data_IF_279899741631
#
_entry.id   IF_279899741631
#
_cell.length_a   1.000
_cell.length_b   1.000
_cell.length_c   1.000
_cell.angle_alpha   90.00
_cell.angle_beta   90.00
_cell.angle_gamma   90.00
#
_symmetry.space_group_name_H-M   'P 1'
#
loop_
_entity.id
_entity.type
_entity.pdbx_description
1 polymer ?
#
# COMPACT_ATOMS: atom_id res chain seq x y z
N UNK A 1 -21.46 15.25 -10.56
CA UNK A 1 -20.30 14.51 -10.22
C UNK A 1 -20.08 13.76 -11.34
N UNK A 2 -19.52 13.93 -12.20
CA UNK A 2 -19.12 12.49 -13.29
C UNK A 2 -19.22 11.17 -13.08
N UNK A 3 -19.96 10.28 -13.26
CA UNK A 3 -20.34 8.69 -12.85
C UNK A 3 -18.76 8.25 -12.38
N UNK A 4 -17.53 8.27 -13.89
CA UNK A 4 -16.34 7.78 -13.80
C UNK A 4 -15.54 8.06 -11.96
N UNK A 5 -15.60 9.59 -12.15
CA UNK A 5 -15.04 10.45 -10.91
C UNK A 5 -15.52 9.73 -9.70
N UNK A 6 -16.95 9.29 -9.23
CA UNK A 6 -18.00 8.68 -8.07
C UNK A 6 -16.60 7.14 -7.68
N UNK A 7 -17.06 6.38 -9.34
CA UNK A 7 -16.00 5.35 -9.22
C UNK A 7 -14.94 5.13 -8.81
N UNK A 8 -13.74 5.83 -9.77
CA UNK A 8 -12.54 6.25 -9.08
C UNK A 8 -11.81 6.35 -7.76
N UNK A 9 -12.83 6.83 -6.69
CA UNK A 9 -12.76 7.30 -5.78
C UNK A 9 -13.22 6.42 -4.66
N UNK A 10 -13.55 6.04 -5.27
CA UNK A 10 -14.49 4.36 -4.63
C UNK A 10 -13.63 3.24 -4.58
N UNK A 11 -13.11 2.98 -5.85
CA UNK A 11 -11.67 2.16 -5.80
C UNK A 11 -10.53 2.37 -4.96
N UNK A 12 -10.20 3.74 -5.31
CA UNK A 12 -9.38 4.46 -4.11
C UNK A 12 -9.14 4.26 -2.62
N UNK A 13 -10.49 4.77 -2.25
CA UNK A 13 -10.88 3.79 -1.16
C UNK A 13 -10.99 2.57 -0.28
N UNK A 14 -11.87 1.77 -1.50
CA UNK A 14 -11.51 0.42 -1.01
C UNK A 14 -10.23 0.03 -1.01
N UNK A 15 -9.50 0.85 -1.93
CA UNK A 15 -8.05 -0.25 -1.68
C UNK A 15 -7.17 0.30 -1.15
N UNK A 16 -7.36 1.76 -0.76
CA UNK A 16 -6.88 1.94 0.90
C UNK A 16 -7.54 1.34 2.44
N UNK A 17 -8.49 1.76 2.39
CA UNK A 17 -9.21 0.84 3.21
C UNK A 17 -9.13 -0.74 3.53
N UNK A 18 -8.82 -1.36 2.44
CA UNK A 18 -8.72 -2.79 2.79
C UNK A 18 -6.75 -2.66 3.12
N UNK A 19 -6.37 -2.16 2.32
CA UNK A 19 -4.68 -2.20 2.46
C UNK A 19 -4.55 -1.67 3.99
N UNK A 20 -4.84 -0.36 4.39
CA UNK A 20 -4.71 -0.40 5.84
C UNK A 20 -5.51 -0.43 7.20
N UNK A 21 -6.80 -1.49 6.75
CA UNK A 21 -7.67 -1.96 7.96
C UNK A 21 -7.45 -3.84 8.09
N UNK A 22 -6.94 -4.44 6.72
CA UNK A 22 -7.09 -5.67 6.68
C UNK A 22 -5.59 -6.45 8.19
N UNK A 23 -4.50 -5.68 8.26
CA UNK A 23 -3.67 -5.74 9.66
C UNK A 23 -4.29 -5.49 10.65
N UNK A 24 -5.42 -5.04 11.11
CA UNK A 24 -6.24 -4.69 12.25
C UNK A 24 -7.27 -5.48 12.37
N UNK A 25 -7.29 -6.36 11.28
CA UNK A 25 -8.27 -7.19 11.37
C UNK A 25 -7.78 -8.65 11.99
N UNK A 26 -8.71 -9.31 13.00
CA UNK A 26 -8.52 -10.12 13.94
C UNK A 26 -9.81 -11.38 13.74
N UNK A 27 -8.71 -12.69 13.62
CA UNK A 27 -9.49 -13.98 13.86
C UNK A 27 -8.94 -14.52 14.77
N UNK A 28 -10.11 -15.22 15.57
CA UNK A 28 -9.81 -15.68 17.08
C UNK A 28 -8.59 -15.95 17.61
N UNK A 29 -8.46 -14.38 17.99
CA UNK A 29 -7.14 -13.97 18.64
C UNK A 29 -6.22 -13.33 17.61
N UNK A 30 -5.98 -14.12 16.69
CA UNK A 30 -4.43 -13.80 15.58
C UNK A 30 -4.80 -12.42 14.70
N UNK A 31 -3.97 -11.51 14.06
CA UNK A 31 -4.28 -11.51 13.05
C UNK A 31 -4.83 -11.88 11.66
N UNK A 32 -5.72 -11.38 11.08
CA UNK A 32 -6.48 -12.10 9.88
C UNK A 32 -5.75 -12.53 8.94
N UNK A 33 -4.51 -11.42 8.06
CA UNK A 33 -3.50 -11.79 7.39
C UNK A 33 -2.23 -11.26 8.11
N UNK A 34 -1.27 -12.39 8.58
CA UNK A 34 0.03 -12.07 8.70
C UNK A 34 0.86 -13.57 8.01
N UNK A 35 1.91 -12.46 7.92
CA UNK A 35 3.04 -13.47 6.99
C UNK A 35 4.30 -13.44 8.03
N UNK A 36 4.34 -14.49 8.99
CA UNK A 36 5.24 -14.82 9.88
C UNK A 36 6.68 -15.25 9.05
N UNK A 37 7.55 -14.41 8.89
CA UNK A 37 8.49 -14.85 8.08
C UNK A 37 9.71 -16.11 8.66
N UNK A 38 9.18 -15.31 10.27
CA UNK A 38 10.35 -16.03 11.14
C UNK A 38 9.83 -17.85 11.42
N UNK A 39 8.88 -18.41 11.37
CA UNK A 39 7.89 -19.57 11.56
C UNK A 39 7.73 -19.66 9.81
N UNK A 40 7.88 -19.13 8.95
CA UNK A 40 7.74 -19.06 7.76
C UNK A 40 6.54 -19.87 7.09
N UNK A 41 5.49 -19.32 7.78
CA UNK A 41 3.70 -19.41 8.05
C UNK A 41 3.10 -18.23 7.73
N UNK A 42 2.16 -18.38 6.44
CA UNK A 42 1.32 -17.31 6.01
C UNK A 42 -0.05 -18.08 6.65
N UNK A 43 -0.53 -16.65 7.76
CA UNK A 43 -1.52 -17.16 8.37
C UNK A 43 -3.00 -16.00 7.83
N UNK A 44 -3.54 -16.99 7.01
CA UNK A 44 -4.62 -16.20 6.21
C UNK A 44 -6.09 -16.54 7.35
N UNK A 45 -7.18 -15.91 7.67
CA UNK A 45 -8.21 -16.33 8.29
C UNK A 45 -8.24 -17.26 8.70
N UNK A 46 -7.45 -17.91 9.77
CA UNK A 46 -7.26 -18.82 10.30
C UNK A 46 -6.70 -20.10 9.57
N UNK A 47 -6.81 -19.87 8.49
CA UNK A 47 -5.35 -21.23 7.15
C UNK A 47 -4.55 -20.84 7.92
N UNK A 48 -2.95 -21.93 8.19
CA UNK A 48 -1.88 -22.17 8.35
C UNK A 48 -1.36 -22.23 7.20
N UNK A 49 -0.63 -21.65 6.05
CA UNK A 49 -0.10 -21.85 4.86
C UNK A 49 1.51 -21.69 5.63
N UNK A 50 2.21 -23.01 5.22
CA UNK A 50 3.60 -22.95 5.31
C UNK A 50 4.46 -22.96 4.06
N UNK A 51 5.19 -21.40 3.91
CA UNK A 51 6.06 -21.15 3.35
C UNK A 51 7.26 -22.24 2.55
N UNK A 52 7.32 -23.26 2.96
CA UNK A 52 8.58 -24.26 2.61
C UNK A 52 7.59 -25.30 1.86
N UNK A 53 6.68 -24.94 1.64
CA UNK A 53 5.63 -26.36 0.67
C UNK A 53 5.64 -25.61 -0.60
N UNK A 54 6.87 -25.77 -0.91
CA UNK A 54 6.98 -24.96 -2.61
C UNK A 54 6.03 -25.41 -3.69
N UNK A 55 5.34 -26.74 -3.77
CA UNK A 55 4.14 -27.12 -4.42
C UNK A 55 2.92 -26.29 -4.37
N UNK A 56 2.43 -26.19 -2.71
CA UNK A 56 1.00 -25.14 -2.71
C UNK A 56 1.45 -23.76 -2.93
N UNK A 57 2.52 -23.18 -2.96
CA UNK A 57 2.90 -21.50 -3.41
C UNK A 57 3.13 -21.90 -4.82
N UNK A 58 3.81 -22.58 -5.59
CA UNK A 58 3.78 -22.46 -6.71
C UNK A 58 2.97 -22.52 -7.53
N UNK A 59 1.60 -23.19 -7.35
CA UNK A 59 0.47 -23.34 -7.51
C UNK A 59 -0.43 -22.31 -7.21
N UNK A 60 -0.31 -21.24 -5.99
CA UNK A 60 -1.15 -20.51 -5.63
C UNK A 60 -0.12 -19.05 -6.48
N UNK A 61 1.02 -18.93 -6.99
CA UNK A 61 1.61 -18.16 -7.82
C UNK A 61 1.20 -17.97 -8.97
N UNK A 62 0.81 -18.93 -9.59
CA UNK A 62 0.56 -19.56 -11.00
C UNK A 62 -1.14 -19.15 -11.50
N UNK A 63 -1.51 -19.46 -10.10
CA UNK A 63 -3.19 -19.03 -10.30
C UNK A 63 -3.37 -17.41 -9.79
N UNK A 64 -2.40 -16.94 -9.09
CA UNK A 64 -2.48 -15.60 -9.47
C UNK A 64 -1.92 -14.65 -10.33
N UNK A 65 -0.75 -15.37 -11.43
CA UNK A 65 -0.56 -14.74 -12.39
C UNK A 65 -1.50 -14.81 -13.28
N UNK A 66 -2.05 -15.78 -13.47
CA UNK A 66 -3.14 -16.37 -14.39
C UNK A 66 -4.29 -15.53 -14.37
N UNK A 67 -4.81 -15.31 -12.75
CA UNK A 67 -6.06 -14.63 -12.57
C UNK A 67 -5.29 -12.97 -13.42
N UNK A 68 -4.53 -12.51 -12.88
CA UNK A 68 -3.91 -11.33 -13.39
C UNK A 68 -3.96 -11.05 -15.03
N UNK A 69 -3.44 -11.94 -15.55
CA UNK A 69 -3.61 -11.90 -17.13
C UNK A 69 -4.99 -12.47 -17.79
N UNK A 70 -5.92 -12.91 -17.14
CA UNK A 70 -7.50 -13.16 -17.66
C UNK A 70 -7.84 -11.54 -17.03
N UNK A 71 -7.88 -11.21 -16.32
CA UNK A 71 -8.26 -10.02 -15.75
C UNK A 71 -8.04 -8.88 -16.87
N UNK A 72 -6.82 -8.68 -16.88
CA UNK A 72 -6.20 -7.76 -17.84
C UNK A 72 -6.41 -8.03 -19.42
N UNK A 73 -6.61 -9.28 -19.81
CA UNK A 73 -7.23 -9.84 -21.21
C UNK A 73 -8.55 -9.19 -21.18
N UNK A 74 -9.48 -9.55 -20.28
CA UNK A 74 -10.96 -9.62 -20.23
C UNK A 74 -11.19 -7.55 -20.27
N UNK A 75 -10.63 -6.99 -19.30
CA UNK A 75 -10.94 -6.04 -18.72
C UNK A 75 -9.96 -4.72 -19.40
N UNK A 76 -8.91 -4.96 -20.06
CA UNK A 76 -7.59 -3.94 -20.60
C UNK A 76 -6.77 -3.52 -19.19
N UNK A 77 -6.67 -2.21 -19.30
CA UNK A 77 -5.69 -1.20 -18.78
C UNK A 77 -6.29 -0.76 -17.56
N UNK A 78 -7.41 -1.36 -16.95
CA UNK A 78 -8.33 -0.99 -15.96
C UNK A 78 -7.69 -1.00 -14.20
N UNK A 79 -6.83 -2.71 -14.00
CA UNK A 79 -5.76 -2.35 -13.04
C UNK A 79 -4.90 -1.59 -12.90
N UNK A 80 -4.09 -1.03 -14.16
CA UNK A 80 -3.67 -0.10 -14.03
C UNK A 80 -4.08 1.73 -13.76
N UNK A 81 -5.57 1.85 -14.49
CA UNK A 81 -5.93 2.77 -14.65
C UNK A 81 -6.91 2.75 -13.10
N UNK A 82 -6.85 2.02 -12.45
CA UNK A 82 -7.67 1.77 -10.84
C UNK A 82 -7.31 1.68 -9.90
N UNK A 83 -6.44 0.47 -9.91
CA UNK A 83 -5.77 -0.33 -8.61
C UNK A 83 -4.59 -0.44 -8.41
N UNK A 84 -3.57 0.28 -9.47
CA UNK A 84 -2.12 -0.13 -9.53
C UNK A 84 -1.56 0.62 -8.28
N UNK A 85 -0.82 0.10 -7.73
CA UNK A 85 -0.62 1.11 -6.39
C UNK A 85 0.12 2.88 -6.22
N UNK A 86 0.79 2.38 -7.59
CA UNK A 86 1.49 3.97 -8.22
C UNK A 86 0.03 5.17 -8.21
N UNK A 87 -0.79 4.80 -9.01
CA UNK A 87 -1.80 4.97 -9.50
C UNK A 87 -2.54 5.77 -8.26
N UNK A 88 -2.66 4.62 -7.35
CA UNK A 88 -3.69 5.03 -5.98
C UNK A 88 -2.78 6.30 -5.24
N UNK A 89 -1.17 5.83 -4.79
CA UNK A 89 -0.33 6.71 -4.23
C UNK A 89 -0.28 8.33 -5.03
N UNK A 90 -0.25 8.52 -6.43
CA UNK A 90 -0.43 9.54 -6.99
C UNK A 90 -1.52 10.11 -6.79
N UNK A 91 -3.17 9.35 -6.77
CA UNK A 91 -4.02 10.02 -6.85
C UNK A 91 -4.37 10.58 -5.88
N UNK A 92 -4.09 9.90 -4.59
CA UNK A 92 -4.06 10.65 -3.17
C UNK A 92 -3.54 11.39 -2.93
N UNK A 93 -2.24 11.85 -3.60
CA UNK A 93 -1.30 13.15 -3.20
C UNK A 93 -1.80 14.15 -4.13
N UNK A 94 -2.53 14.39 -5.60
CA UNK A 94 -2.97 15.26 -5.88
C UNK A 94 -4.01 15.39 -4.96
N UNK A 95 -4.79 14.78 -4.61
CA UNK A 95 -5.89 14.99 -4.05
C UNK A 95 -5.93 16.03 -2.73
N UNK A 96 -4.40 15.33 -1.99
CA UNK A 96 -3.91 16.09 -0.83
C UNK A 96 -3.88 17.52 -1.06
N UNK A 97 -2.86 17.63 -2.71
CA UNK A 97 -2.43 18.97 -2.97
C UNK A 97 -3.50 19.90 -3.47
N UNK A 98 -4.65 19.11 -3.77
CA UNK A 98 -5.70 20.18 -4.39
C UNK A 98 -6.88 20.69 -2.87
N UNK A 99 -6.83 20.27 -2.07
CA UNK A 99 -7.48 20.07 -0.49
C UNK A 99 -6.46 21.26 0.17
N UNK A 100 -5.11 21.13 0.31
CA UNK A 100 -4.38 22.25 0.62
C UNK A 100 -3.94 23.64 -0.37
N UNK A 101 -4.18 23.48 -1.31
CA UNK A 101 -4.23 24.72 -2.25
C UNK A 101 -5.58 25.41 -2.17
N UNK A 102 -6.74 24.62 -2.51
CA UNK A 102 -8.08 25.13 -2.80
C UNK A 102 -9.00 25.73 -1.46
N UNK A 103 -8.54 25.13 -0.50
CA UNK A 103 -9.08 25.30 1.24
C UNK A 103 -8.72 26.46 1.52
N UNK A 104 -7.60 26.82 1.39
CA UNK A 104 -6.38 27.90 2.06
C UNK A 104 -6.57 27.44 3.27
N UNK A 105 -5.79 26.03 3.06
CA UNK A 105 -6.13 25.19 5.27
C UNK A 105 -4.44 25.89 5.50
N UNK A 106 -4.05 26.88 4.41
CA UNK A 106 -2.20 27.25 4.94
C UNK A 106 -2.26 28.66 4.27
N UNK A 107 -1.82 29.55 4.57
CA UNK A 107 -1.23 30.61 3.71
C UNK A 107 -0.05 30.22 2.89
N UNK A 108 0.35 30.57 1.80
CA UNK A 108 1.14 30.70 0.81
C UNK A 108 2.58 30.27 1.14
N UNK A 109 2.97 30.71 2.33
CA UNK A 109 4.01 30.59 2.87
C UNK A 109 4.39 28.94 3.54
N UNK A 110 3.37 28.25 4.24
CA UNK A 110 3.35 27.60 5.18
C UNK A 110 2.89 26.37 4.38
N UNK A 111 1.84 26.94 3.10
CA UNK A 111 1.57 25.54 2.39
C UNK A 111 2.50 24.53 1.86
N UNK A 112 3.73 24.95 1.22
CA UNK A 112 4.66 23.58 0.92
C UNK A 112 4.64 23.03 2.00
N UNK A 113 5.04 23.53 3.23
CA UNK A 113 5.74 22.52 4.55
C UNK A 113 4.37 21.68 4.65
N UNK A 114 3.33 22.43 4.76
CA UNK A 114 2.29 21.53 5.29
C UNK A 114 2.19 20.30 4.57
N UNK A 115 2.22 20.32 3.25
CA UNK A 115 1.92 19.49 1.97
C UNK A 115 2.78 18.44 2.20
N UNK A 116 4.55 18.59 2.56
CA UNK A 116 5.30 17.52 2.42
C UNK A 116 5.05 17.22 4.24
N UNK A 117 4.70 17.56 4.91
CA UNK A 117 4.40 17.26 6.40
C UNK A 117 3.30 16.11 6.22
N UNK A 118 2.38 16.51 5.69
CA UNK A 118 0.81 15.82 5.27
C UNK A 118 1.61 14.44 4.71
N UNK A 119 2.25 14.85 3.92
CA UNK A 119 2.56 13.40 2.53
C UNK A 119 3.66 12.62 3.33
N UNK A 120 4.60 12.60 4.32
CA UNK A 120 5.24 12.40 4.92
C UNK A 120 4.91 11.38 6.06
N UNK A 121 3.66 11.97 7.10
CA UNK A 121 2.86 11.40 7.70
C UNK A 121 1.72 10.27 7.14
N UNK A 122 1.35 10.29 5.58
CA UNK A 122 0.69 9.09 5.09
C UNK A 122 2.13 8.39 4.55
N UNK A 123 3.38 8.87 4.48
CA UNK A 123 3.97 7.57 4.16
C UNK A 123 4.86 6.82 5.09
N UNK A 124 4.66 7.47 6.53
CA UNK A 124 5.51 6.88 7.42
C UNK A 124 4.53 5.53 8.06
N UNK A 125 2.60 5.90 7.82
CA UNK A 125 1.81 4.78 8.47
C UNK A 125 1.80 4.26 7.27
N UNK A 126 1.92 4.54 6.05
CA UNK A 126 2.15 3.54 4.83
C UNK A 126 3.51 2.28 5.24
N UNK A 127 4.61 2.68 5.58
CA UNK A 127 5.42 2.00 6.37
C UNK A 127 5.22 1.07 7.15
N UNK A 128 4.45 1.38 8.36
CA UNK A 128 3.70 0.82 9.46
C UNK A 128 3.03 -0.48 9.00
N UNK A 129 2.09 -0.10 7.94
CA UNK A 129 0.85 -0.92 7.53
C UNK A 129 1.53 -1.51 7.14
N UNK A 130 2.72 -1.44 6.06
CA UNK A 130 3.40 -2.43 5.13
C UNK A 130 4.28 -3.72 6.81
N UNK A 131 4.70 -3.00 6.92
CA UNK A 131 5.63 -4.03 8.70
C UNK A 131 4.65 -4.89 9.18
N UNK A 132 2.99 -4.13 9.15
CA UNK A 132 2.05 -4.92 10.15
C UNK A 132 1.82 -5.68 9.40
N UNK A 133 1.75 -6.34 8.07
CA UNK A 133 1.67 -7.29 7.85
C UNK A 133 2.72 -8.08 7.90
N UNK A 134 4.03 -8.43 8.86
CA UNK A 134 4.64 -9.05 8.84
C UNK A 134 5.08 -9.43 10.49
N UNK A 135 4.63 -8.09 11.12
CA UNK A 135 4.52 -8.10 12.68
C UNK A 135 3.03 -7.91 12.67
N UNK A 136 3.13 -7.91 14.16
CA UNK A 136 1.76 -7.29 14.76
C UNK A 136 1.23 -5.58 14.84
N UNK A 137 0.61 -5.36 13.92
CA UNK A 137 0.06 -4.19 13.81
C UNK A 137 0.39 -2.76 14.98
N UNK A 138 -0.83 -3.59 16.10
CA UNK A 138 -0.68 -3.52 17.66
C UNK A 138 0.57 -2.64 18.65
N UNK A 139 1.64 -3.55 18.85
CA UNK A 139 2.64 -3.76 18.71
C UNK A 139 3.80 -2.61 18.25
N UNK A 140 3.76 -2.40 17.13
CA UNK A 140 3.98 -1.14 16.39
C UNK A 140 3.62 -0.30 16.84
N UNK A 141 2.35 -0.03 17.08
CA UNK A 141 1.69 1.41 16.69
C UNK A 141 1.93 1.84 18.53
N UNK A 142 1.96 0.68 19.13
CA UNK A 142 2.30 0.95 20.79
C UNK A 142 3.85 1.42 20.73
N UNK A 143 4.56 0.45 20.31
CA UNK A 143 5.81 0.34 20.38
C UNK A 143 6.64 1.91 19.63
N UNK A 144 5.79 1.69 18.78
CA UNK A 144 6.50 3.33 18.24
C UNK A 144 6.84 4.62 18.62
N UNK A 145 5.56 5.47 19.66
CA UNK A 145 5.91 6.36 20.89
C UNK A 145 7.20 6.35 21.47
N UNK A 146 7.33 4.99 22.56
CA UNK A 146 8.26 4.63 23.51
C UNK A 146 9.46 4.36 22.37
N UNK A 147 9.98 4.55 21.37
CA UNK A 147 11.19 4.13 20.95
C UNK A 147 11.70 2.50 21.41
N UNK A 148 10.46 1.99 21.35
CA UNK A 148 10.67 0.01 21.75
C UNK A 148 10.53 -0.75 20.56
N UNK A 149 10.89 -0.23 19.14
CA UNK A 149 10.39 -1.06 18.28
C UNK A 149 12.04 -2.44 18.10
N UNK A 150 11.95 -3.26 17.70
CA UNK A 150 12.67 -4.11 16.95
C UNK A 150 13.48 -3.42 16.24
N UNK A 151 14.76 -3.14 16.53
CA UNK A 151 15.79 -2.39 14.60
C UNK A 151 15.62 -2.87 13.57
N UNK A 152 14.81 -4.13 13.06
CA UNK A 152 14.35 -4.66 11.85
C UNK A 152 13.88 -3.89 11.68
N UNK A 153 11.85 -3.88 12.62
CA UNK A 153 11.23 -2.80 12.17
C UNK A 153 10.86 -1.51 12.36
N UNK A 154 12.16 -0.96 12.31
CA UNK A 154 12.68 0.50 12.39
C UNK A 154 12.69 0.54 11.37
N UNK A 155 14.06 -0.30 10.71
CA UNK A 155 14.55 -0.10 9.96
C UNK A 155 13.37 -0.35 8.77
N UNK A 156 12.73 -0.98 8.35
CA UNK A 156 11.91 -1.21 7.53
C UNK A 156 10.77 -0.90 7.13
N UNK A 157 10.13 -0.30 8.40
CA UNK A 157 9.13 1.25 8.02
C UNK A 157 9.87 2.49 7.86
N UNK A 158 10.82 3.10 8.20
CA UNK A 158 11.56 4.29 7.77
C UNK A 158 12.04 3.89 6.41
N UNK A 159 12.48 2.71 5.78
CA UNK A 159 12.69 2.51 4.62
C UNK A 159 11.72 2.33 3.36
N UNK A 160 10.50 1.38 4.01
CA UNK A 160 9.52 1.45 3.19
C UNK A 160 8.74 3.09 3.28
N UNK A 161 8.28 4.07 4.55
CA UNK A 161 8.03 4.98 4.35
C UNK A 161 8.78 6.10 3.70
N UNK A 162 10.14 6.01 3.53
CA UNK A 162 10.85 7.02 2.41
C UNK A 162 10.76 6.58 1.33
N UNK A 163 10.89 5.27 0.90
CA UNK A 163 10.52 4.69 -0.46
C UNK A 163 8.75 5.38 -1.07
N UNK A 164 8.20 4.99 -0.35
CA UNK A 164 7.06 6.24 -0.45
C UNK A 164 6.61 7.27 -0.60
N UNK A 165 7.18 7.99 0.26
CA UNK A 165 7.04 9.49 -0.08
C UNK A 165 8.27 9.97 -0.80
N UNK A 166 9.71 9.25 -1.45
CA UNK A 166 10.51 9.85 -2.53
C UNK A 166 9.50 9.35 -3.93
N UNK A 167 9.20 8.40 -3.86
CA UNK A 167 8.42 7.67 -5.44
C UNK A 167 7.36 9.00 -5.32
N UNK A 168 6.64 9.53 -4.96
CA UNK A 168 5.63 10.58 -5.02
C UNK A 168 5.91 11.66 -5.41
N UNK A 169 7.23 12.08 -4.75
CA UNK A 169 8.06 13.32 -4.85
C UNK A 169 8.61 13.73 -5.59
N UNK A 170 9.32 12.66 -6.45
CA UNK A 170 10.64 12.61 -7.10
C UNK A 170 10.41 11.82 -8.55
N UNK A 171 9.96 10.53 -8.92
CA UNK A 171 9.21 9.68 -9.60
C UNK A 171 8.33 10.08 -10.39
N UNK A 172 6.83 10.11 -9.63
CA UNK A 172 5.83 10.52 -10.21
C UNK A 172 5.03 9.43 -11.09
N UNK A 173 5.40 10.04 -12.39
CA UNK A 173 4.93 9.15 -13.67
C UNK A 173 6.08 8.23 -14.43
N UNK A 174 7.25 8.60 -14.01
CA UNK A 174 8.10 8.35 -14.28
C UNK A 174 8.07 6.78 -13.97
N UNK A 175 7.98 6.65 -12.92
CA UNK A 175 7.75 4.86 -12.31
C UNK A 175 6.83 4.03 -13.41
N UNK A 176 5.79 4.27 -13.82
CA UNK A 176 5.16 3.84 -14.86
C UNK A 176 5.93 3.29 -16.23
N UNK A 177 6.87 4.45 -16.55
CA UNK A 177 7.43 4.51 -17.98
C UNK A 177 8.80 3.77 -18.16
N UNK A 178 9.46 3.91 -16.70
CA UNK A 178 10.65 3.40 -16.70
C UNK A 178 10.95 2.04 -15.89
N UNK A 179 9.88 1.98 -14.73
CA UNK A 179 10.65 0.76 -13.66
C UNK A 179 9.68 -0.33 -13.84
N UNK A 180 8.44 0.19 -14.13
CA UNK A 180 7.13 -0.89 -14.08
C UNK A 180 7.01 -2.10 -15.31
N UNK A 181 7.58 -3.07 -15.28
CA UNK A 181 7.43 -3.90 -16.18
C UNK A 181 5.90 -4.15 -16.99
N UNK A 182 5.01 -3.81 -16.27
CA UNK A 182 3.67 -4.42 -16.48
C UNK A 182 3.68 -3.55 -17.32
N UNK A 183 3.57 -1.80 -17.94
CA UNK A 183 3.28 -1.68 -18.55
C UNK A 183 4.01 -1.38 -19.67
N UNK A 184 4.63 -2.40 -19.88
CA UNK A 184 5.45 -2.97 -21.65
C UNK A 184 4.66 -4.22 -21.76
N UNK A 185 3.99 -5.22 -20.88
CA UNK A 185 3.30 -6.41 -20.88
C UNK A 185 2.14 -6.39 -21.62
N UNK A 186 1.82 -5.69 -21.04
CA UNK A 186 0.16 -5.24 -21.46
C UNK A 186 -0.40 -4.81 -23.01
N UNK A 187 -1.14 -5.33 -23.53
CA UNK A 187 -1.46 -4.59 -24.89
C UNK A 187 -2.02 -3.68 -24.89
#
# INVERSE_FOLDING_TARGET
MNRRHLLQWLVLAAMLGLFYGLPWLRWRGAALLLFDIEARHIRFFGLDLRMDAVLPMLWLALAALAALCLVTSLYGRLWCAYACPQTVLTRLHRALQRITTLNGLAGARIEPVLRHALWAAIALWTGITFVGYFSPVEGLVTGLPALALGRWEAFWIAFYAFATWANVLFLHERVCTYLCPYSRVQP
#
